data_IF_465387222452
#
_entry.id   IF_465387222452
#
_cell.length_a   1.000
_cell.length_b   1.000
_cell.length_c   1.000
_cell.angle_alpha   90.00
_cell.angle_beta   90.00
_cell.angle_gamma   90.00
#
_symmetry.space_group_name_H-M   'P 1'
#
loop_
_entity.id
_entity.type
_entity.pdbx_description
1 polymer ?
#
# COMPACT_ATOMS: atom_id res chain seq x y z
N UNK A 1 5.75 11.67 6.81
CA UNK A 1 6.74 11.58 6.49
C UNK A 1 8.01 12.47 6.64
N UNK A 2 7.99 12.85 8.28
CA UNK A 2 9.38 13.78 8.12
C UNK A 2 10.83 12.73 9.09
N UNK A 3 9.97 11.48 9.66
CA UNK A 3 11.21 10.46 10.15
C UNK A 3 12.05 9.20 8.97
N UNK A 4 11.28 9.42 8.14
CA UNK A 4 12.05 8.98 7.04
C UNK A 4 13.55 9.77 6.42
N UNK A 5 13.37 10.64 6.37
CA UNK A 5 14.17 12.23 5.78
C UNK A 5 15.65 11.83 6.82
N UNK A 6 15.09 12.04 8.27
CA UNK A 6 16.25 11.63 9.34
C UNK A 6 17.19 10.96 9.58
N UNK A 7 16.51 9.12 9.06
CA UNK A 7 17.10 8.31 8.85
C UNK A 7 18.02 7.97 7.48
N UNK A 8 17.86 8.83 6.47
CA UNK A 8 18.70 9.10 5.49
C UNK A 8 19.95 9.84 5.63
N UNK A 9 19.79 11.01 6.24
CA UNK A 9 20.80 11.98 6.28
C UNK A 9 22.05 10.94 7.68
N UNK A 10 21.22 10.73 8.28
CA UNK A 10 22.52 10.00 9.71
C UNK A 10 23.50 8.79 8.94
N UNK A 11 22.55 7.83 7.86
CA UNK A 11 22.93 7.02 7.38
C UNK A 11 24.28 7.77 6.10
N UNK A 12 23.65 8.64 5.62
CA UNK A 12 24.94 9.18 5.03
C UNK A 12 26.04 9.75 5.60
N UNK A 13 26.01 10.92 6.57
CA UNK A 13 27.26 11.47 7.65
C UNK A 13 27.71 10.25 8.25
N UNK A 14 27.63 8.81 8.70
CA UNK A 14 28.17 7.74 8.83
C UNK A 14 29.17 7.24 7.57
N UNK A 15 28.81 7.08 6.60
CA UNK A 15 29.84 6.79 5.31
C UNK A 15 30.47 7.32 4.86
N UNK A 16 30.17 8.57 5.03
CA UNK A 16 31.77 9.80 4.84
C UNK A 16 32.83 9.66 5.68
N UNK A 17 32.41 9.47 6.78
CA UNK A 17 33.57 9.05 8.17
C UNK A 17 34.35 7.69 7.35
N UNK A 18 33.28 7.02 7.46
CA UNK A 18 34.21 5.27 7.33
C UNK A 18 34.74 5.68 5.72
N UNK A 19 34.28 6.14 4.48
CA UNK A 19 35.16 6.02 3.30
C UNK A 19 36.39 6.78 3.40
N UNK A 20 36.78 7.89 4.11
CA UNK A 20 37.83 8.51 4.35
C UNK A 20 38.72 8.06 5.45
N UNK A 21 38.77 6.63 5.80
CA UNK A 21 39.70 5.70 6.63
C UNK A 21 40.72 5.21 6.21
N UNK A 22 40.12 4.47 4.96
CA UNK A 22 40.33 3.22 4.05
C UNK A 22 41.40 3.11 2.80
N UNK A 23 42.57 2.67 3.08
CA UNK A 23 43.41 3.16 1.75
C UNK A 23 43.31 2.40 0.67
N UNK A 24 43.81 2.31 -0.46
CA UNK A 24 43.38 2.52 -2.22
C UNK A 24 43.23 0.75 -2.57
N UNK A 25 43.67 -0.40 -1.54
CA UNK A 25 43.58 -1.31 -1.89
C UNK A 25 42.26 -2.23 -1.63
N UNK A 26 41.61 -1.50 -0.51
CA UNK A 26 40.40 -2.04 0.13
C UNK A 26 39.21 -0.92 -0.66
N UNK A 27 39.38 -0.56 -1.86
CA UNK A 27 38.09 0.34 -2.28
C UNK A 27 37.40 -0.34 -2.91
N UNK A 28 37.97 -1.78 -3.82
CA UNK A 28 37.24 -2.85 -4.62
C UNK A 28 36.27 -3.52 -3.43
N UNK A 29 36.65 -3.68 -2.40
CA UNK A 29 35.97 -4.31 -1.50
C UNK A 29 35.06 -3.58 -0.66
N UNK A 30 34.88 -2.28 -0.76
CA UNK A 30 34.08 -1.26 -0.23
C UNK A 30 33.36 -1.40 -1.08
N UNK A 31 33.14 -1.32 -2.75
CA UNK A 31 32.05 -0.57 -3.96
C UNK A 31 31.29 -2.23 -3.32
N UNK A 32 32.09 -3.65 -3.65
CA UNK A 32 31.32 -4.92 -3.20
C UNK A 32 30.38 -4.70 -2.24
N UNK A 33 30.62 -4.27 -0.92
CA UNK A 33 29.53 -4.41 0.44
C UNK A 33 28.50 -3.38 -0.13
N UNK A 34 29.12 -2.29 -0.83
CA UNK A 34 28.22 -1.00 -0.86
C UNK A 34 26.79 -1.56 -1.94
N UNK A 35 27.57 -2.42 -3.02
CA UNK A 35 26.44 -2.83 -4.04
C UNK A 35 25.39 -4.02 -3.37
N UNK A 36 25.74 -4.66 -2.32
CA UNK A 36 25.44 -5.40 -1.85
C UNK A 36 24.32 -5.01 -1.24
N UNK A 37 24.32 -4.22 -0.09
CA UNK A 37 24.03 -3.30 0.97
C UNK A 37 23.04 -2.67 0.30
N UNK A 38 22.90 -1.54 -1.02
CA UNK A 38 21.85 -1.27 -1.98
C UNK A 38 20.88 -2.04 -2.78
N UNK A 39 21.31 -3.28 -2.95
CA UNK A 39 20.52 -4.47 -3.57
C UNK A 39 19.45 -4.94 -2.36
N UNK A 40 20.10 -5.22 -1.45
CA UNK A 40 19.03 -5.22 0.20
C UNK A 40 18.13 -4.39 0.38
N UNK A 41 18.64 -3.35 0.44
CA UNK A 41 17.48 -2.10 0.92
C UNK A 41 16.47 -2.14 -0.03
N UNK A 42 17.13 -2.21 -1.21
CA UNK A 42 16.27 -2.09 -2.58
C UNK A 42 14.96 -3.68 -2.49
N UNK A 43 15.49 -4.31 -2.49
CA UNK A 43 14.82 -5.38 -2.11
C UNK A 43 13.50 -5.70 -0.71
N UNK A 44 13.70 -4.64 0.32
CA UNK A 44 13.44 -4.64 1.17
C UNK A 44 12.14 -3.66 1.05
N UNK A 45 12.47 -2.34 -0.04
CA UNK A 45 11.73 -1.59 -0.42
C UNK A 45 10.65 -2.57 -1.25
N UNK A 46 10.58 -3.17 -1.66
CA UNK A 46 9.89 -3.70 -2.73
C UNK A 46 9.08 -4.43 -2.09
N UNK A 47 9.42 -4.94 -0.79
CA UNK A 47 8.08 -6.38 -0.34
C UNK A 47 7.60 -5.27 1.04
N UNK A 48 8.12 -4.10 0.85
CA UNK A 48 7.17 -2.95 1.82
C UNK A 48 6.08 -2.63 0.54
N UNK A 49 6.07 -2.61 -0.49
CA UNK A 49 4.96 -1.83 -1.53
C UNK A 49 3.42 -2.56 -1.01
N UNK A 50 2.39 -2.53 -1.08
CA UNK A 50 1.29 -3.27 -0.84
C UNK A 50 0.49 -3.56 -2.45
N UNK A 51 0.79 -4.77 -2.62
CA UNK A 51 0.78 -5.47 -3.73
C UNK A 51 -0.61 -5.09 -3.69
N UNK A 52 -1.14 -4.37 -4.77
CA UNK A 52 -3.08 -4.23 -5.05
C UNK A 52 -3.02 -5.20 -5.88
N UNK A 53 -3.23 -6.42 -5.53
CA UNK A 53 -3.87 -7.58 -5.51
C UNK A 53 -4.81 -7.63 -6.55
N UNK A 54 -5.18 -6.90 -7.49
CA UNK A 54 -6.33 -6.90 -8.26
C UNK A 54 -6.44 -8.58 -8.37
N UNK A 55 -6.94 -9.43 -7.56
CA UNK A 55 -7.24 -10.92 -7.43
C UNK A 55 -7.94 -10.90 -8.53
N UNK A 56 -7.62 -12.34 -9.81
CA UNK A 56 -8.91 -12.65 -10.90
C UNK A 56 -9.91 -13.43 -10.39
N UNK A 57 -9.87 -13.68 -8.95
CA UNK A 57 -11.10 -13.62 -8.35
C UNK A 57 -11.96 -12.71 -7.97
N UNK A 58 -11.59 -11.59 -7.87
CA UNK A 58 -12.63 -10.63 -7.69
C UNK A 58 -13.63 -10.31 -9.11
N UNK A 59 -12.77 -10.43 -10.21
CA UNK A 59 -13.47 -10.52 -11.70
C UNK A 59 -14.63 -11.68 -11.70
N UNK A 60 -14.44 -12.81 -10.59
CA UNK A 60 -15.33 -13.96 -10.93
C UNK A 60 -16.43 -13.50 -10.64
N UNK A 61 -16.63 -12.27 -9.58
CA UNK A 61 -18.05 -11.78 -8.98
C UNK A 61 -18.41 -10.66 -10.53
N UNK A 62 -18.98 -11.92 -11.66
CA UNK A 62 -19.41 -10.77 -13.12
C UNK A 62 -20.60 -9.99 -12.79
N UNK A 63 -21.58 -11.15 -12.44
CA UNK A 63 -22.88 -10.77 -11.71
C UNK A 63 -23.68 -11.05 -10.53
N UNK A 64 -24.35 -9.75 -10.11
CA UNK A 64 -24.86 -9.60 -8.52
C UNK A 64 -26.50 -9.73 -9.21
N UNK A 65 -26.93 -10.19 -8.05
CA UNK A 65 -28.28 -10.45 -7.89
C UNK A 65 -29.24 -9.59 -8.18
N UNK A 66 -30.49 -9.44 -7.68
CA UNK A 66 -31.30 -7.97 -8.01
C UNK A 66 -30.89 -7.60 -7.48
N UNK A 67 -31.48 -5.88 -7.47
CA UNK A 67 -30.91 -4.69 -6.80
C UNK A 67 -31.48 -4.46 -5.51
N UNK A 68 -30.39 -4.99 -4.33
CA UNK A 68 -30.48 -4.40 -2.53
C UNK A 68 -30.54 -3.15 -2.48
N UNK A 69 -30.23 -2.21 -2.58
CA UNK A 69 -29.73 -0.46 -1.68
C UNK A 69 -29.22 -1.20 -0.63
N UNK A 70 -27.63 -0.65 -0.23
CA UNK A 70 -27.47 -0.43 0.64
C UNK A 70 -26.62 0.60 0.80
N UNK A 71 -26.20 0.94 2.19
CA UNK A 71 -25.27 1.86 2.36
C UNK A 71 -23.76 1.06 3.39
N UNK A 72 -22.96 1.41 3.20
CA UNK A 72 -22.07 0.75 3.55
C UNK A 72 -20.81 1.73 3.86
N UNK A 73 -19.96 2.03 5.17
CA UNK A 73 -19.38 2.60 5.76
C UNK A 73 -17.80 2.14 5.78
N UNK A 74 -16.64 3.11 5.21
CA UNK A 74 -15.05 2.57 5.57
C UNK A 74 -14.31 4.12 6.27
N UNK A 75 -13.94 4.22 7.46
CA UNK A 75 -13.19 5.09 7.83
C UNK A 75 -13.94 6.35 8.43
N UNK A 76 -14.55 6.74 7.26
CA UNK A 76 -15.51 8.12 7.43
C UNK A 76 -16.04 8.41 6.36
N UNK A 77 -15.81 7.58 5.28
CA UNK A 77 -16.67 7.60 4.44
C UNK A 77 -17.84 6.72 3.79
N UNK A 78 -19.17 7.39 3.57
CA UNK A 78 -20.20 6.40 3.01
C UNK A 78 -20.57 6.13 1.69
N UNK A 79 -20.54 5.58 1.24
CA UNK A 79 -20.61 4.68 0.24
C UNK A 79 -22.36 4.06 0.05
N UNK A 80 -23.18 4.65 -1.11
CA UNK A 80 -24.18 3.47 -1.90
C UNK A 80 -23.24 2.14 -2.57
N UNK A 81 -24.71 1.55 -2.20
CA UNK A 81 -24.12 0.21 -2.89
C UNK A 81 -25.59 -0.52 -3.51
N UNK A 82 -25.86 -0.79 -4.92
CA UNK A 82 -26.65 -1.44 -5.46
C UNK A 82 -27.43 -2.63 -4.74
N UNK A 83 -25.82 -3.33 -4.36
CA UNK A 83 -26.17 -4.58 -3.64
C UNK A 83 -25.01 -5.05 -2.72
N UNK A 84 -24.94 -6.29 -1.86
CA UNK A 84 -24.38 -6.44 -1.08
C UNK A 84 -23.25 -7.13 -1.58
N UNK A 85 -23.41 -7.88 -2.87
CA UNK A 85 -22.31 -8.09 -3.82
C UNK A 85 -21.90 -7.41 -4.63
N UNK A 86 -22.11 -6.68 -4.65
CA UNK A 86 -21.57 -4.84 -5.49
C UNK A 86 -20.13 -4.45 -4.25
N UNK A 87 -21.22 -4.28 -2.75
CA UNK A 87 -19.81 -3.94 -1.90
C UNK A 87 -18.94 -4.85 -1.66
N UNK A 88 -19.08 -6.18 -1.73
CA UNK A 88 -18.23 -7.07 -1.61
C UNK A 88 -16.72 -6.91 -2.82
N UNK A 89 -17.83 -6.77 -3.99
CA UNK A 89 -16.91 -6.83 -5.08
C UNK A 89 -16.12 -5.52 -5.34
N UNK A 90 -16.36 -4.71 -5.07
CA UNK A 90 -15.64 -3.75 -4.45
C UNK A 90 -14.58 -3.31 -3.51
N UNK A 91 -14.72 -4.22 -2.22
CA UNK A 91 -13.92 -4.58 -0.95
C UNK A 91 -12.70 -5.15 -1.87
N UNK A 92 -13.12 -6.47 -2.46
CA UNK A 92 -12.09 -7.58 -3.27
C UNK A 92 -11.13 -6.34 -4.16
N UNK A 93 -11.89 -5.44 -5.17
CA UNK A 93 -10.67 -4.46 -6.21
C UNK A 93 -9.95 -3.62 -5.40
N UNK A 94 -10.71 -2.69 -4.27
CA UNK A 94 -10.00 -2.24 -3.77
C UNK A 94 -9.54 -1.97 -2.83
N UNK A 95 -9.72 -3.28 -1.89
CA UNK A 95 -9.26 -2.99 -0.30
C UNK A 95 -9.57 -2.50 0.47
N UNK A 96 -10.89 -1.64 -0.21
CA UNK A 96 -11.38 -0.86 1.19
C UNK A 96 -12.35 -1.87 2.07
N UNK A 97 -12.14 -1.93 3.54
CA UNK A 97 -12.93 -2.21 4.58
C UNK A 97 -14.70 -1.45 4.73
N UNK A 98 -15.84 -1.88 3.36
CA UNK A 98 -16.59 -1.97 3.78
C UNK A 98 -17.77 -2.22 4.62
N UNK A 99 -18.18 -1.91 5.39
CA UNK A 99 -19.42 -2.34 6.89
C UNK A 99 -20.93 -1.49 6.72
N UNK A 100 -21.98 -2.47 6.79
CA UNK A 100 -22.94 -2.12 6.35
C UNK A 100 -23.04 -0.86 7.27
N UNK A 101 -24.02 0.12 6.96
CA UNK A 101 -24.46 1.12 7.67
C UNK A 101 -26.38 1.22 7.49
N UNK A 102 -26.52 2.32 8.15
CA UNK A 102 -27.75 2.72 8.13
C UNK A 102 -28.10 3.74 6.70
N UNK A 103 -28.96 3.45 5.91
CA UNK A 103 -29.61 3.98 4.50
C UNK A 103 -29.08 5.35 4.59
N UNK A 104 -29.63 6.39 6.08
CA UNK A 104 -30.12 7.73 6.16
C UNK A 104 -28.44 8.45 6.16
N UNK A 105 -27.35 7.75 6.07
CA UNK A 105 -25.98 8.17 6.13
C UNK A 105 -25.41 8.12 4.32
N UNK A 106 -25.90 7.29 3.93
CA UNK A 106 -25.53 7.68 2.57
C UNK A 106 -26.10 8.70 1.32
N UNK A 107 -27.41 9.31 2.51
CA UNK A 107 -27.58 10.95 1.81
C UNK A 107 -28.60 10.70 0.18
N UNK A 108 -28.47 9.40 -0.12
CA UNK A 108 -29.22 9.02 -1.15
C UNK A 108 -30.75 9.59 -1.15
N UNK A 109 -30.98 10.94 -2.24
CA UNK A 109 -31.78 11.26 -2.37
C UNK A 109 -32.72 10.39 -2.92
N UNK A 110 -34.31 9.85 -2.44
CA UNK A 110 -35.07 8.95 -2.75
C UNK A 110 -34.90 8.65 -4.17
N UNK A 111 -34.44 8.08 -4.74
CA UNK A 111 -35.22 7.14 -6.23
C UNK A 111 -36.53 7.31 -6.39
#
# INVERSE_FOLDING_TARGET
MHVHTYICMYMIDTMDVISTLMSKATTKIVYFCFLISFVSILFALCVSLPLKQRSSACMAIKTCDPFQPMCATSKNDHQFFYSQCEMVRDICLTGKDWKSDFLSHCNVRKL
#
